data_IF_764381901643
#
_entry.id   IF_764381901643
#
_cell.length_a   1.000
_cell.length_b   1.000
_cell.length_c   1.000
_cell.angle_alpha   90.00
_cell.angle_beta   90.00
_cell.angle_gamma   90.00
#
_symmetry.space_group_name_H-M   'P 1'
#
loop_
_entity.id
_entity.type
_entity.pdbx_description
1 polymer ?
#
# COMPACT_ATOMS: atom_id res chain seq x y z
N UNK A 1 -6.66 4.73 -2.76
CA UNK A 1 -5.79 5.01 -4.08
C UNK A 1 -6.78 6.14 -4.50
N UNK A 2 -7.35 5.53 -5.67
CA UNK A 2 -7.79 6.98 -5.99
C UNK A 2 -8.56 8.28 -5.40
N UNK A 3 -9.06 8.83 -4.48
CA UNK A 3 -8.93 9.66 -3.62
C UNK A 3 -7.62 10.38 -3.13
N UNK A 4 -6.40 9.57 -3.32
CA UNK A 4 -4.94 9.86 -2.98
C UNK A 4 -4.42 10.48 -3.89
N UNK A 5 -4.36 9.55 -5.01
CA UNK A 5 -4.31 10.49 -6.75
C UNK A 5 -5.14 11.44 -6.86
N UNK A 6 -6.30 11.85 -6.86
CA UNK A 6 -6.92 12.94 -7.34
C UNK A 6 -6.80 14.38 -6.23
N UNK A 7 -6.57 13.67 -4.78
CA UNK A 7 -5.92 15.06 -4.34
C UNK A 7 -4.89 15.44 -4.36
N UNK A 8 -3.87 14.67 -4.94
CA UNK A 8 -1.87 15.17 -5.16
C UNK A 8 -2.32 15.65 -6.31
N UNK A 9 -3.03 15.35 -7.11
CA UNK A 9 -3.37 15.67 -8.61
C UNK A 9 -4.11 17.08 -8.31
N UNK A 10 -4.75 17.24 -7.58
CA UNK A 10 -5.54 18.73 -7.72
C UNK A 10 -4.40 19.85 -7.04
N UNK A 11 -3.51 19.37 -6.03
CA UNK A 11 -2.50 20.39 -4.65
C UNK A 11 -1.50 20.40 -6.29
N UNK A 12 -1.15 19.64 -6.91
CA UNK A 12 -0.17 19.95 -8.12
C UNK A 12 -0.26 20.57 -9.37
N UNK A 13 -1.89 21.04 -9.74
CA UNK A 13 -2.39 22.01 -10.17
C UNK A 13 -1.53 23.43 -9.94
N UNK A 14 -1.58 24.00 -8.34
CA UNK A 14 -0.83 25.09 -7.98
C UNK A 14 0.14 25.21 -7.19
N UNK A 15 0.95 24.18 -7.03
CA UNK A 15 1.73 23.76 -6.55
C UNK A 15 2.83 22.46 -7.11
N UNK A 16 3.36 22.32 -8.22
CA UNK A 16 3.77 21.18 -9.25
C UNK A 16 5.19 20.50 -7.93
N UNK A 17 5.58 21.06 -6.38
CA UNK A 17 6.83 20.92 -6.23
C UNK A 17 5.55 19.50 -5.29
N UNK A 18 3.97 19.55 -4.74
CA UNK A 18 3.54 18.60 -4.14
C UNK A 18 3.40 17.59 -4.44
N UNK A 19 3.71 16.94 -5.88
CA UNK A 19 3.62 15.85 -6.49
C UNK A 19 5.64 15.36 -6.00
N UNK A 20 6.44 15.85 -6.04
CA UNK A 20 7.47 15.60 -5.65
C UNK A 20 7.46 15.18 -3.78
N UNK A 21 6.84 15.84 -3.16
CA UNK A 21 6.78 15.83 -1.36
C UNK A 21 6.13 14.67 -1.27
N UNK A 22 4.90 14.45 -2.26
CA UNK A 22 4.13 12.86 -1.77
C UNK A 22 4.60 11.54 -2.59
N UNK A 23 5.68 11.63 -3.52
CA UNK A 23 6.08 11.19 -4.63
C UNK A 23 6.49 9.23 -3.57
N UNK A 24 6.93 9.35 -2.69
CA UNK A 24 7.46 8.30 -1.99
C UNK A 24 6.87 7.05 -1.34
N UNK A 25 6.00 8.09 -0.61
CA UNK A 25 4.24 7.62 0.01
C UNK A 25 3.28 6.87 -0.88
N UNK A 26 3.12 7.63 -1.92
CA UNK A 26 2.11 7.59 -2.75
C UNK A 26 2.78 6.03 -3.09
N UNK A 27 4.07 5.82 -4.12
CA UNK A 27 4.15 4.74 -4.47
C UNK A 27 4.16 3.61 -3.18
N UNK A 28 4.19 3.86 -1.98
CA UNK A 28 4.37 3.11 -0.92
C UNK A 28 2.57 2.43 -1.20
N UNK A 29 1.99 3.38 -0.85
CA UNK A 29 0.63 3.31 -0.91
C UNK A 29 0.05 2.30 -2.10
N UNK A 30 0.31 2.45 -3.58
CA UNK A 30 0.11 1.89 -5.16
C UNK A 30 0.78 0.31 -4.64
N UNK A 31 2.19 0.44 -4.30
CA UNK A 31 2.67 -1.32 -3.86
C UNK A 31 2.08 -1.79 -3.51
N UNK A 32 1.50 -1.53 -2.08
CA UNK A 32 0.92 -2.10 -1.27
C UNK A 32 -0.59 -2.54 -1.93
N UNK A 33 -1.11 -1.59 -2.45
CA UNK A 33 -2.51 -2.10 -3.49
C UNK A 33 -2.28 -3.34 -4.14
N UNK A 34 -1.09 -3.67 -5.06
CA UNK A 34 -0.51 -4.33 -6.24
C UNK A 34 -0.78 -5.70 -5.12
N UNK A 35 0.25 -5.77 -4.00
CA UNK A 35 0.30 -7.07 -3.08
C UNK A 35 -0.80 -7.20 -2.68
N UNK A 36 -1.52 -6.47 -2.17
CA UNK A 36 -2.90 -6.90 -1.68
C UNK A 36 -3.43 -7.67 -2.75
N UNK A 37 -3.74 -6.97 -4.30
CA UNK A 37 -4.86 -7.71 -4.90
C UNK A 37 -4.40 -9.18 -5.66
N UNK A 38 -2.59 -9.50 -5.75
CA UNK A 38 -2.10 -11.26 -5.57
C UNK A 38 -2.10 -11.53 -4.72
N UNK A 39 -2.39 -11.37 -3.53
CA UNK A 39 -2.07 -11.92 -2.19
C UNK A 39 -3.68 -12.50 -1.81
N UNK A 40 -4.64 -11.87 -2.50
CA UNK A 40 -6.06 -12.08 -2.48
C UNK A 40 -6.36 -13.18 -3.51
N UNK A 41 -5.87 -12.87 -4.87
CA UNK A 41 -6.24 -13.57 -5.58
C UNK A 41 -5.25 -14.88 -5.31
N UNK A 42 -4.22 -15.42 -4.76
CA UNK A 42 -3.42 -16.31 -4.29
C UNK A 42 -4.24 -17.23 -3.48
N UNK A 43 -4.85 -15.79 -2.17
CA UNK A 43 -5.59 -16.50 -1.09
C UNK A 43 -7.43 -17.26 -1.78
N UNK A 44 -7.91 -16.89 -3.10
CA UNK A 44 -9.26 -17.87 -3.30
C UNK A 44 -8.56 -19.21 -3.89
N UNK A 45 -7.63 -19.27 -4.43
CA UNK A 45 -7.35 -20.46 -5.39
C UNK A 45 -7.21 -20.92 -4.22
N UNK A 46 -6.01 -21.01 -3.35
CA UNK A 46 -5.73 -21.49 -2.04
C UNK A 46 -7.01 -21.91 -1.14
N UNK A 47 -8.07 -21.48 -1.33
CA UNK A 47 -9.78 -21.50 -0.09
C UNK A 47 -10.11 -22.74 -0.95
N UNK A 48 -10.24 -22.46 -2.12
CA UNK A 48 -11.05 -23.51 -3.29
C UNK A 48 -10.39 -24.59 -3.07
N UNK A 49 -8.98 -24.94 -2.98
CA UNK A 49 -7.81 -26.19 -2.95
C UNK A 49 -8.11 -26.68 -1.65
N UNK A 50 -8.39 -25.81 -0.23
CA UNK A 50 -8.65 -26.79 0.83
C UNK A 50 -9.32 -27.12 0.81
N UNK A 51 -11.27 -26.09 -0.05
CA UNK A 51 -12.61 -26.81 0.49
C UNK A 51 -12.43 -27.97 -0.63
N UNK A 52 -12.02 -28.07 -1.79
CA UNK A 52 -11.63 -29.48 -2.75
C UNK A 52 -11.27 -30.35 -2.12
N UNK A 53 -9.91 -30.24 -1.60
CA UNK A 53 -8.62 -31.72 -1.29
C UNK A 53 -9.04 -32.04 0.25
N UNK A 54 -10.01 -31.14 1.00
CA UNK A 54 -10.32 -31.23 2.80
C UNK A 54 -8.89 -31.68 3.66
N UNK A 55 -8.93 -32.85 3.89
CA UNK A 55 -7.49 -33.05 5.26
C UNK A 55 -6.33 -33.52 3.96
N UNK A 56 -6.42 -33.86 3.01
CA UNK A 56 -5.57 -34.00 1.99
C UNK A 56 -4.55 -33.10 1.12
N UNK A 57 -5.20 -32.42 1.26
CA UNK A 57 -5.05 -30.74 0.98
C UNK A 57 -3.85 -30.38 1.02
N UNK A 58 -2.76 -30.38 -0.13
CA UNK A 58 -1.36 -29.64 0.27
C UNK A 58 -0.86 -28.44 1.41
N UNK A 59 -0.24 -28.89 2.15
CA UNK A 59 0.44 -27.83 3.31
C UNK A 59 1.01 -25.93 2.12
N UNK A 60 1.31 -26.70 1.17
CA UNK A 60 1.36 -25.22 0.43
C UNK A 60 0.41 -24.53 0.51
N UNK A 61 -0.90 -24.69 0.31
CA UNK A 61 -2.27 -23.77 0.17
C UNK A 61 -2.31 -23.45 1.74
N UNK A 62 -2.16 -24.31 2.79
CA UNK A 62 -2.30 -23.63 4.31
C UNK A 62 -1.37 -22.02 4.17
N UNK A 63 -0.18 -22.94 4.01
CA UNK A 63 0.58 -21.90 3.95
C UNK A 63 0.49 -20.26 3.63
N UNK A 64 -0.07 -20.73 2.37
CA UNK A 64 -0.19 -19.22 1.56
C UNK A 64 -1.58 -18.57 2.53
N UNK A 65 -2.06 -19.34 2.80
CA UNK A 65 -3.32 -18.55 3.64
C UNK A 65 -2.75 -17.96 4.73
N UNK A 66 -2.26 -18.62 5.70
CA UNK A 66 -1.29 -17.73 6.89
C UNK A 66 -0.81 -16.46 6.56
N UNK A 67 -0.12 -16.66 5.25
CA UNK A 67 1.15 -15.51 4.83
C UNK A 67 0.18 -14.43 4.50
N UNK A 68 -0.85 -14.75 3.60
CA UNK A 68 -2.00 -13.69 3.13
C UNK A 68 -2.76 -12.68 4.71
N UNK A 69 -3.13 -13.60 5.09
CA UNK A 69 -3.44 -12.97 6.93
C UNK A 69 -2.37 -12.38 7.46
N UNK A 70 -1.17 -12.87 7.68
CA UNK A 70 0.13 -11.98 8.05
C UNK A 70 -0.28 -10.21 7.27
N UNK A 71 -0.23 -11.05 6.05
CA UNK A 71 0.26 -9.38 5.04
C UNK A 71 -1.12 -8.46 5.37
N UNK A 72 -1.99 -8.94 5.24
CA UNK A 72 -3.25 -8.02 5.02
C UNK A 72 -3.15 -7.37 6.86
N UNK A 73 -3.40 -8.19 7.66
CA UNK A 73 -3.10 -7.74 9.38
C UNK A 73 -1.95 -7.27 9.50
N UNK A 74 -0.36 -7.02 9.42
CA UNK A 74 0.82 -6.50 9.77
C UNK A 74 1.03 -5.29 9.07
N UNK A 75 1.15 -6.15 7.57
CA UNK A 75 1.70 -5.08 6.47
C UNK A 75 0.77 -3.95 6.26
N UNK A 76 -0.11 -4.84 5.33
CA UNK A 76 -1.24 -3.77 4.90
C UNK A 76 -1.64 -1.96 5.81
N UNK A 77 -1.68 -2.18 6.96
CA UNK A 77 -2.02 -1.31 7.74
C UNK A 77 -1.19 -0.29 7.80
N UNK A 78 0.51 -0.13 6.88
CA UNK A 78 1.47 1.14 6.48
C UNK A 78 0.83 1.92 5.77
N UNK A 79 -0.22 1.56 4.77
CA UNK A 79 -0.79 2.29 3.70
C UNK A 79 -1.45 3.47 4.60
N UNK A 80 -2.34 3.05 5.55
CA UNK A 80 -2.77 4.50 6.53
C UNK A 80 -1.55 5.32 6.92
N UNK A 81 -0.74 5.33 7.39
CA UNK A 81 0.64 6.20 8.05
C UNK A 81 0.98 7.14 6.79
N UNK A 82 1.82 6.14 5.39
CA UNK A 82 1.95 6.34 4.15
C UNK A 82 0.57 7.53 3.70
N UNK A 83 -0.53 7.38 3.54
CA UNK A 83 -1.50 8.59 3.20
C UNK A 83 -1.68 9.63 3.63
N UNK A 84 -0.94 9.89 5.14
CA UNK A 84 -0.99 10.78 6.07
C UNK A 84 0.15 11.35 5.48
N UNK A 85 1.10 11.06 5.47
CA UNK A 85 2.90 11.48 5.25
C UNK A 85 2.30 12.14 3.86
N UNK A 86 1.68 11.15 2.78
CA UNK A 86 1.71 11.86 1.42
C UNK A 86 0.78 13.30 1.32
N UNK A 87 -0.27 13.80 1.80
CA UNK A 87 -1.21 14.23 2.42
C UNK A 87 -0.22 15.71 3.15
N UNK A 88 0.24 15.35 3.81
CA UNK A 88 1.40 16.93 4.71
C UNK A 88 1.83 17.47 3.40
N UNK A 89 1.96 17.44 2.15
CA UNK A 89 2.61 17.89 1.26
C UNK A 89 3.60 18.91 1.18
N UNK A 90 4.08 19.83 0.45
CA UNK A 90 5.44 20.48 -0.03
C UNK A 90 5.63 21.09 1.36
N UNK A 91 4.56 22.02 1.80
CA UNK A 91 4.89 22.92 3.05
C UNK A 91 6.01 22.96 3.81
N UNK A 92 5.98 21.96 5.03
CA UNK A 92 6.46 21.26 5.91
C UNK A 92 8.45 20.87 5.25
N UNK A 93 8.62 20.93 4.40
CA UNK A 93 9.99 20.38 3.32
C UNK A 93 10.29 21.90 2.88
N UNK A 94 9.66 22.56 2.00
CA UNK A 94 10.20 23.90 2.07
C UNK A 94 10.71 24.98 2.95
N UNK A 95 10.23 24.66 4.19
CA UNK A 95 9.93 25.78 5.01
C UNK A 95 11.82 25.50 5.66
N UNK A 96 12.31 24.43 5.29
CA UNK A 96 13.78 24.09 5.91
C UNK A 96 14.72 25.18 4.85
N UNK A 97 15.63 25.95 5.63
CA UNK A 97 16.63 26.57 4.92
C UNK A 97 17.53 25.44 4.98
N UNK A 98 18.62 25.52 3.60
CA UNK A 98 19.55 24.92 3.43
C UNK A 98 20.63 24.85 4.79
N UNK A 99 20.76 26.14 5.53
CA UNK A 99 21.74 26.29 6.53
C UNK A 99 21.74 25.48 7.73
N UNK A 100 20.30 24.78 7.40
CA UNK A 100 19.80 24.14 8.93
C UNK A 100 20.11 22.59 8.90
N UNK A 101 21.05 21.98 8.11
CA UNK A 101 21.80 20.48 8.05
C UNK A 101 23.49 20.79 7.56
#
# INVERSE_FOLDING_TARGET
MQKLTMEIGMKAIGNPDEVGAAVVDYLRVAGHLVFAYFWARMAQVALARCAADGDGVDPFYRSKLATARFYFQRLLPETAYHIRAARSGAKNLMEFEADWF
#
